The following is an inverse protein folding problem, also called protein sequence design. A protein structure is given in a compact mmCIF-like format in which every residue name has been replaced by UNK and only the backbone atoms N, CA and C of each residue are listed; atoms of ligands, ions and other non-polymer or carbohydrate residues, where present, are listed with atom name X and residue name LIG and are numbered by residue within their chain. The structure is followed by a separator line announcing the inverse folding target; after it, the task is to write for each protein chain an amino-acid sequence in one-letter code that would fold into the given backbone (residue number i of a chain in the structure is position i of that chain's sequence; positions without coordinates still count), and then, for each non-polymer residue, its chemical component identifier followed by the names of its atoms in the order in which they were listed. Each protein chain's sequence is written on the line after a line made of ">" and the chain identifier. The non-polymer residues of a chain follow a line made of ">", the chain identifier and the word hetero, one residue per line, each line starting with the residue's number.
data_IF_954404325242
#
_entry.id   IF_954404325242
#
_cell.length_a   1.000
_cell.length_b   1.000
_cell.length_c   1.000
_cell.angle_alpha   90.00
_cell.angle_beta   90.00
_cell.angle_gamma   90.00
#
_symmetry.space_group_name_H-M   'P 1'
#
loop_
_entity.id
_entity.type
_entity.pdbx_description
1 polymer ?
#
# COMPACT_ATOMS: atom_id res chain seq x y z
N UNK A 1 -45.28 -70.45 -51.35
CA UNK A 1 -44.10 -70.77 -51.45
C UNK A 1 -43.61 -71.12 -49.51
N UNK A 2 -43.38 -71.59 -49.10
CA UNK A 2 -43.26 -72.23 -47.35
C UNK A 2 -41.49 -71.75 -47.64
N UNK A 3 -40.92 -70.63 -45.82
CA UNK A 3 -40.09 -71.31 -45.18
C UNK A 3 -39.78 -69.57 -44.81
N UNK A 4 -39.29 -69.62 -43.59
CA UNK A 4 -38.90 -70.26 -42.09
C UNK A 4 -39.43 -69.96 -41.37
N UNK A 5 -39.49 -70.74 -39.49
CA UNK A 5 -38.94 -69.87 -38.42
C UNK A 5 -38.47 -68.83 -38.25
N UNK A 6 -38.00 -68.26 -37.08
CA UNK A 6 -37.66 -67.97 -35.88
C UNK A 6 -38.41 -66.76 -34.45
N UNK A 7 -37.77 -67.42 -33.62
CA UNK A 7 -38.55 -66.77 -32.31
C UNK A 7 -37.01 -66.67 -31.78
N UNK A 8 -37.38 -65.22 -31.01
CA UNK A 8 -37.42 -64.99 -29.66
C UNK A 8 -36.76 -63.15 -30.08
N UNK A 9 -36.96 -62.01 -28.50
CA UNK A 9 -37.08 -62.36 -27.13
C UNK A 9 -36.51 -61.04 -26.49
N UNK A 10 -36.78 -60.39 -25.79
CA UNK A 10 -36.15 -59.55 -24.96
C UNK A 10 -35.87 -58.24 -25.61
N UNK A 11 -35.45 -57.09 -25.55
CA UNK A 11 -35.42 -56.51 -24.08
C UNK A 11 -35.90 -55.05 -23.80
N UNK A 12 -36.47 -54.39 -22.54
CA UNK A 12 -37.07 -53.19 -22.00
C UNK A 12 -35.68 -52.46 -21.80
N UNK A 13 -35.44 -51.32 -21.96
CA UNK A 13 -34.39 -50.23 -21.04
C UNK A 13 -35.17 -49.25 -21.03
N UNK A 14 -35.20 -48.88 -19.40
CA UNK A 14 -35.93 -47.74 -19.03
C UNK A 14 -34.58 -46.64 -18.83
N UNK A 15 -34.62 -45.19 -19.81
CA UNK A 15 -33.66 -44.53 -19.94
C UNK A 15 -33.99 -43.29 -18.61
N UNK A 16 -33.43 -43.98 -17.36
CA UNK A 16 -33.96 -42.63 -16.37
C UNK A 16 -33.39 -41.58 -16.33
N UNK A 17 -33.47 -40.51 -16.27
CA UNK A 17 -33.53 -39.03 -16.08
C UNK A 17 -32.58 -38.47 -15.28
N UNK A 18 -31.22 -38.50 -15.03
CA UNK A 18 -30.42 -37.97 -13.69
C UNK A 18 -30.50 -36.24 -13.81
N UNK A 19 -31.31 -35.88 -12.82
CA UNK A 19 -31.54 -34.88 -12.47
C UNK A 19 -30.35 -34.30 -11.74
N UNK A 20 -28.99 -33.43 -12.20
CA UNK A 20 -28.06 -32.88 -11.45
C UNK A 20 -28.52 -31.87 -10.46
N UNK A 21 -28.99 -31.71 -9.66
CA UNK A 21 -28.68 -30.47 -8.86
C UNK A 21 -27.70 -30.38 -7.93
N UNK A 22 -27.24 -29.33 -8.69
CA UNK A 22 -25.74 -28.28 -8.46
C UNK A 22 -25.97 -27.22 -7.75
N UNK A 23 -26.22 -27.58 -5.75
CA UNK A 23 -26.59 -26.63 -5.15
C UNK A 23 -25.37 -26.03 -5.06
N UNK A 24 -25.84 -24.41 -5.39
CA UNK A 24 -24.93 -23.20 -5.40
C UNK A 24 -24.50 -23.06 -4.20
N UNK A 25 -23.79 -23.15 -3.18
CA UNK A 25 -23.61 -22.78 -2.22
C UNK A 25 -22.71 -21.24 -2.42
N UNK A 26 -23.63 -20.34 -1.91
CA UNK A 26 -23.26 -18.90 -2.08
C UNK A 26 -22.60 -18.52 -0.65
N UNK A 27 -21.39 -18.94 -0.66
CA UNK A 27 -20.49 -18.54 0.33
C UNK A 27 -20.55 -16.78 0.16
N UNK A 28 -21.36 -16.53 0.64
CA UNK A 28 -20.75 -14.57 1.44
C UNK A 28 -19.25 -14.64 1.15
N UNK A 29 -18.53 -13.74 0.73
CA UNK A 29 -16.97 -12.86 1.13
C UNK A 29 -17.32 -12.46 2.41
N UNK A 30 -16.58 -13.26 3.26
CA UNK A 30 -16.61 -13.02 4.44
C UNK A 30 -15.85 -11.21 4.39
N UNK A 31 -16.27 -9.73 5.07
CA UNK A 31 -15.67 -8.61 4.37
C UNK A 31 -14.18 -8.84 5.11
N UNK A 32 -13.09 -8.29 4.56
CA UNK A 32 -11.94 -8.79 4.74
C UNK A 32 -11.71 -7.21 5.69
N UNK A 33 -10.95 -7.69 6.50
CA UNK A 33 -10.60 -5.66 7.16
C UNK A 33 -9.55 -4.86 6.26
N UNK A 34 -9.18 -3.97 6.05
CA UNK A 34 -8.58 -2.90 5.21
C UNK A 34 -6.92 -3.06 5.66
N UNK A 35 -5.97 -2.96 4.77
CA UNK A 35 -4.62 -3.67 5.37
C UNK A 35 -4.09 -3.04 6.69
N UNK A 36 -4.66 -1.85 6.74
CA UNK A 36 -4.68 -1.05 8.09
C UNK A 36 -4.79 -1.20 9.57
N UNK A 37 -6.60 -1.34 9.55
CA UNK A 37 -7.61 -2.27 10.56
C UNK A 37 -6.85 -3.77 10.74
N UNK A 38 -6.34 -4.28 9.76
CA UNK A 38 -5.07 -5.82 10.05
C UNK A 38 -3.57 -5.31 10.31
N UNK A 39 -2.95 -4.59 10.25
CA UNK A 39 -1.96 -4.20 10.53
C UNK A 39 -2.04 -3.26 12.02
N UNK A 40 -3.29 -3.13 12.25
CA UNK A 40 -3.57 -2.35 13.74
C UNK A 40 -3.83 -3.56 14.51
N UNK A 41 -4.53 -5.07 14.17
CA UNK A 41 -4.13 -5.99 14.73
C UNK A 41 -3.36 -6.72 15.16
N UNK A 42 -2.32 -6.67 13.97
CA UNK A 42 -1.02 -7.16 14.13
C UNK A 42 0.29 -6.14 14.90
N UNK A 43 -0.30 -5.67 14.92
CA UNK A 43 0.63 -4.35 16.06
C UNK A 43 -0.28 -4.23 17.17
N UNK A 44 -1.02 -4.32 17.71
CA UNK A 44 -1.69 -5.18 19.02
C UNK A 44 -0.82 -6.30 19.35
N UNK A 45 -1.22 -7.39 18.47
CA UNK A 45 -0.52 -8.87 19.01
C UNK A 45 0.70 -9.06 19.24
N UNK A 46 1.82 -7.82 18.30
CA UNK A 46 3.23 -7.99 18.94
C UNK A 46 4.15 -7.01 19.14
N UNK A 47 3.29 -6.40 20.27
CA UNK A 47 4.01 -5.02 20.88
C UNK A 47 5.09 -6.02 21.56
N UNK A 48 6.69 -5.56 21.03
CA UNK A 48 7.99 -5.57 21.67
C UNK A 48 8.27 -4.39 23.02
N UNK A 49 8.43 -5.27 24.28
CA UNK A 49 9.08 -4.70 25.66
C UNK A 49 10.24 -3.81 24.94
N UNK A 50 10.49 -2.53 25.02
CA UNK A 50 11.46 -1.94 24.56
C UNK A 50 12.52 -2.25 26.00
N UNK A 51 13.80 -2.24 25.47
CA UNK A 51 15.22 -1.24 26.21
C UNK A 51 15.97 -0.86 25.65
N UNK A 52 16.33 0.12 26.45
CA UNK A 52 18.01 1.19 25.93
C UNK A 52 18.84 0.63 24.66
N UNK A 53 18.81 1.93 24.54
CA UNK A 53 20.01 3.00 24.06
C UNK A 53 21.42 2.17 23.34
N UNK A 54 22.94 3.17 23.26
CA UNK A 54 22.60 4.29 22.77
C UNK A 54 24.41 4.87 21.92
N UNK A 55 24.07 5.17 20.83
CA UNK A 55 25.30 6.23 20.89
C UNK A 55 25.30 7.08 19.29
N UNK A 56 25.83 8.31 19.48
CA UNK A 56 26.58 8.92 18.33
C UNK A 56 27.71 8.39 17.42
N UNK A 57 28.40 9.46 16.42
CA UNK A 57 28.28 10.55 15.59
C UNK A 57 29.05 10.54 14.13
N UNK A 58 28.68 11.34 13.32
CA UNK A 58 28.23 12.80 13.34
C UNK A 58 29.17 13.74 12.22
N UNK A 59 28.54 14.04 10.96
CA UNK A 59 29.09 14.84 10.43
C UNK A 59 28.40 15.72 9.25
N UNK A 60 28.96 16.85 8.48
CA UNK A 60 28.57 18.01 7.78
C UNK A 60 28.47 18.05 6.21
N UNK A 61 27.60 18.22 5.56
CA UNK A 61 27.56 19.36 4.00
C UNK A 61 28.19 18.28 2.71
N UNK A 62 27.67 18.73 1.90
CA UNK A 62 27.24 19.50 1.14
C UNK A 62 26.44 19.24 0.00
N UNK A 63 25.24 20.43 -0.32
CA UNK A 63 24.18 20.11 -1.23
C UNK A 63 24.93 20.49 -3.24
N UNK A 64 24.81 19.15 -3.50
CA UNK A 64 24.71 19.93 -5.24
C UNK A 64 23.54 19.09 -5.74
N UNK A 65 22.89 20.00 -6.98
CA UNK A 65 21.72 19.12 -7.88
C UNK A 65 22.05 18.42 -9.19
N UNK A 66 21.12 17.54 -9.71
CA UNK A 66 21.17 17.48 -10.98
C UNK A 66 21.43 16.28 -11.64
N UNK A 67 20.41 15.48 -12.34
CA UNK A 67 20.71 14.15 -12.75
C UNK A 67 19.54 13.14 -12.39
N UNK A 68 18.89 12.56 -13.54
CA UNK A 68 18.13 10.95 -13.31
C UNK A 68 19.18 9.82 -13.54
N UNK A 69 20.42 9.77 -13.01
CA UNK A 69 20.86 8.40 -12.95
C UNK A 69 20.63 7.42 -11.83
N UNK A 70 20.30 6.60 -12.27
CA UNK A 70 19.73 4.73 -11.83
C UNK A 70 19.79 4.59 -10.27
N UNK A 71 18.94 4.61 -9.79
CA UNK A 71 18.61 4.43 -8.22
C UNK A 71 18.36 2.94 -7.81
N UNK A 72 18.92 2.15 -8.97
CA UNK A 72 18.51 0.60 -8.91
C UNK A 72 19.58 -0.31 -9.38
N UNK A 73 19.29 -1.25 -8.51
CA UNK A 73 20.20 -1.97 -8.80
C UNK A 73 19.94 -3.43 -9.33
N UNK A 74 20.31 -3.73 -10.43
CA UNK A 74 19.80 -5.29 -11.01
C UNK A 74 20.61 -6.30 -10.24
N UNK A 75 20.49 -7.98 -9.74
CA UNK A 75 19.07 -8.10 -9.80
C UNK A 75 18.81 -9.87 -9.42
N UNK A 76 18.42 -10.27 -8.57
CA UNK A 76 18.12 -11.48 -8.36
C UNK A 76 16.63 -11.99 -8.70
N UNK A 77 16.16 -13.09 -9.63
CA UNK A 77 14.59 -13.54 -9.72
C UNK A 77 13.84 -12.02 -10.28
N UNK A 78 14.02 -11.10 -10.62
CA UNK A 78 13.49 -9.92 -11.49
C UNK A 78 13.11 -9.20 -10.52
N UNK A 79 13.36 -8.91 -8.68
CA UNK A 79 12.85 -7.61 -7.72
C UNK A 79 14.46 -6.82 -8.04
N UNK A 80 14.10 -5.86 -8.10
CA UNK A 80 15.14 -4.82 -7.95
C UNK A 80 15.55 -3.94 -6.33
N UNK A 81 16.42 -3.83 -6.35
CA UNK A 81 16.89 -3.42 -4.86
C UNK A 81 17.31 -1.40 -5.12
N UNK A 82 16.34 -0.89 -4.46
CA UNK A 82 17.07 0.29 -4.15
C UNK A 82 18.21 1.09 -3.84
N UNK A 83 19.20 1.51 -4.98
CA UNK A 83 20.16 2.05 -4.24
C UNK A 83 20.84 3.16 -3.59
N UNK A 84 19.67 3.72 -3.15
CA UNK A 84 19.52 4.70 -2.23
C UNK A 84 18.46 4.71 -1.58
N UNK A 85 18.13 3.89 -0.55
CA UNK A 85 16.72 3.89 -0.12
C UNK A 85 16.67 5.26 1.27
N UNK A 86 17.95 6.26 1.50
CA UNK A 86 17.40 7.01 1.92
C UNK A 86 17.29 8.60 1.22
N UNK A 87 17.05 8.14 0.16
CA UNK A 87 16.56 9.16 -0.88
C UNK A 87 14.95 9.67 -0.56
N UNK A 88 14.29 10.97 -0.24
CA UNK A 88 13.54 11.36 -0.07
C UNK A 88 12.31 10.97 -1.45
N UNK A 89 13.04 10.62 -2.83
CA UNK A 89 12.46 10.37 -3.83
C UNK A 89 12.68 9.07 -4.36
N UNK A 90 13.33 8.32 -2.95
CA UNK A 90 13.40 6.75 -3.37
C UNK A 90 11.93 6.05 -4.24
N UNK A 91 12.25 5.63 -5.44
CA UNK A 91 10.92 4.68 -5.52
C UNK A 91 11.04 2.92 -5.48
N UNK A 92 9.82 2.67 -4.32
CA UNK A 92 9.47 1.50 -3.97
C UNK A 92 7.86 1.28 -4.43
N UNK A 93 8.46 0.44 -5.01
CA UNK A 93 6.43 -0.53 -5.58
C UNK A 93 6.59 -1.98 -5.50
N UNK A 94 6.18 -2.35 -6.59
CA UNK A 94 5.72 -3.99 -6.75
C UNK A 94 7.25 -4.69 -7.20
N UNK A 95 7.83 -3.98 -8.03
CA UNK A 95 8.94 -4.51 -8.33
C UNK A 95 10.74 -4.46 -7.83
N UNK A 96 10.39 -2.70 -7.43
CA UNK A 96 11.55 -2.07 -6.60
C UNK A 96 11.55 -2.11 -5.05
N UNK A 97 12.11 -2.76 -4.41
CA UNK A 97 12.27 -3.24 -2.73
C UNK A 97 13.32 -2.50 -2.05
N UNK A 98 13.34 -2.02 -1.23
CA UNK A 98 14.12 -1.37 0.02
C UNK A 98 14.80 -2.51 0.62
N UNK A 99 16.30 -2.42 0.44
CA UNK A 99 17.21 -3.27 1.52
C UNK A 99 16.24 -4.17 2.96
N UNK A 100 16.54 -5.02 3.30
CA UNK A 100 16.08 -6.35 4.04
C UNK A 100 16.16 -6.18 5.27
N UNK A 101 16.84 -5.06 5.69
CA UNK A 101 17.55 -4.58 6.86
C UNK A 101 17.16 -3.00 6.81
N UNK A 102 16.74 -2.22 6.06
CA UNK A 102 16.85 -0.42 5.95
C UNK A 102 15.61 -0.25 7.42
N UNK A 103 16.30 0.91 8.22
CA UNK A 103 15.36 1.44 8.70
C UNK A 103 15.89 2.99 8.60
N UNK A 104 14.50 3.70 8.52
CA UNK A 104 15.26 5.14 8.46
C UNK A 104 15.79 5.81 9.50
N UNK A 105 16.70 6.55 9.67
CA UNK A 105 17.83 6.90 10.29
C UNK A 105 16.85 8.12 11.33
N UNK A 106 15.73 8.84 10.74
CA UNK A 106 15.54 10.30 11.47
C UNK A 106 13.75 10.08 11.09
N UNK A 107 13.71 9.03 11.81
CA UNK A 107 11.97 8.44 12.90
C UNK A 107 11.78 9.73 13.60
N UNK A 108 10.58 10.52 13.38
CA UNK A 108 9.60 11.00 14.76
C UNK A 108 8.47 11.23 14.59
N UNK A 109 7.35 11.60 15.66
CA UNK A 109 5.96 11.79 15.67
C UNK A 109 5.75 12.94 15.37
N UNK A 110 5.01 13.67 14.45
CA UNK A 110 4.91 14.60 13.51
C UNK A 110 3.29 14.57 15.13
N UNK A 111 3.58 16.48 15.10
CA UNK A 111 2.52 16.91 15.88
C UNK A 111 1.16 17.14 15.70
N UNK A 112 0.35 16.20 14.67
CA UNK A 112 -1.18 16.23 14.20
C UNK A 112 -1.74 15.29 15.09
N UNK A 113 -3.19 15.22 14.91
CA UNK A 113 -4.36 14.12 15.76
C UNK A 113 -4.06 13.06 14.76
N UNK A 114 -4.03 11.43 15.03
CA UNK A 114 -3.90 10.42 14.81
C UNK A 114 -5.56 9.95 15.55
N UNK A 115 -5.80 8.90 14.59
CA UNK A 115 -7.22 7.99 15.10
C UNK A 115 -7.65 7.03 16.55
N UNK A 116 -6.14 6.93 16.83
CA UNK A 116 -5.81 6.51 17.74
C UNK A 116 -4.62 6.89 18.89
N UNK A 117 -4.45 6.14 19.77
CA UNK A 117 -3.54 6.97 21.18
C UNK A 117 -2.55 6.06 21.49
N UNK A 118 -2.51 5.37 20.83
CA UNK A 118 -1.37 4.27 21.38
C UNK A 118 -0.11 4.78 20.49
N UNK A 119 1.16 5.09 21.07
CA UNK A 119 2.52 5.41 20.99
C UNK A 119 3.26 4.26 20.27
N UNK A 120 3.13 4.30 18.57
CA UNK A 120 3.62 3.34 17.90
C UNK A 120 3.85 3.43 16.86
N UNK A 121 4.67 2.64 15.73
CA UNK A 121 5.72 3.03 14.37
C UNK A 121 4.59 3.46 13.84
N UNK A 122 3.25 3.63 13.47
CA UNK A 122 2.93 3.82 12.87
C UNK A 122 2.12 5.79 12.92
N UNK A 123 2.48 6.12 13.97
CA UNK A 123 2.56 7.73 14.57
C UNK A 123 3.65 8.45 13.67
N UNK A 124 4.98 7.63 13.23
CA UNK A 124 6.74 7.90 12.93
C UNK A 124 6.63 8.45 11.54
N UNK A 125 7.09 9.51 11.40
CA UNK A 125 7.54 9.47 9.58
C UNK A 125 9.21 9.75 9.86
N UNK A 126 9.41 10.17 8.86
CA UNK A 126 10.78 10.50 9.11
C UNK A 126 10.83 12.24 8.63
N UNK A 127 11.48 13.02 9.39
CA UNK A 127 11.80 14.18 10.20
C UNK A 127 11.37 14.76 9.16
N UNK A 128 11.63 15.44 7.98
CA UNK A 128 11.53 16.13 6.92
C UNK A 128 9.78 15.63 6.33
N UNK A 129 9.21 14.56 6.42
CA UNK A 129 8.00 14.55 6.23
C UNK A 129 7.01 14.93 7.19
N UNK A 130 7.76 14.64 8.01
CA UNK A 130 6.69 14.71 9.64
C UNK A 130 6.71 16.66 9.54
N UNK A 131 7.87 17.09 9.61
CA UNK A 131 7.56 18.80 9.42
C UNK A 131 6.70 19.40 8.21
N UNK A 132 6.98 18.60 7.34
CA UNK A 132 5.91 18.94 6.11
C UNK A 132 4.50 18.53 6.65
N UNK A 133 4.40 17.65 7.15
CA UNK A 133 2.95 17.20 7.43
C UNK A 133 2.49 17.89 8.18
N UNK A 134 2.75 18.12 9.10
CA UNK A 134 2.35 19.34 10.39
C UNK A 134 2.35 20.54 10.09
N UNK A 135 2.96 21.03 9.33
CA UNK A 135 2.37 22.26 8.16
C UNK A 135 0.53 21.76 7.27
N UNK A 136 0.95 20.89 6.65
CA UNK A 136 -0.53 20.69 5.72
C UNK A 136 -1.78 20.21 6.64
N UNK A 137 -1.41 19.38 7.77
CA UNK A 137 -2.27 19.53 8.76
C UNK A 137 -2.90 20.31 9.22
N UNK A 138 -1.83 21.73 9.84
CA UNK A 138 -2.27 22.90 10.54
C UNK A 138 -3.25 23.73 9.10
N UNK A 139 -2.96 24.05 8.25
CA UNK A 139 -3.34 24.64 6.78
C UNK A 139 -4.71 23.81 6.69
N UNK A 140 -4.71 22.47 6.28
CA UNK A 140 -6.07 22.06 6.08
C UNK A 140 -7.45 22.26 7.54
N UNK A 141 -6.64 22.59 8.46
CA UNK A 141 -8.11 22.53 9.68
C UNK A 141 -7.57 24.34 9.50
N UNK A 142 -7.41 24.90 9.27
CA UNK A 142 -7.21 26.27 8.65
C UNK A 142 -8.11 26.98 7.76
N UNK A 143 -8.45 25.92 6.96
CA UNK A 143 -9.71 26.05 6.25
C UNK A 143 -11.11 25.11 6.58
N UNK A 144 -11.39 24.92 7.77
CA UNK A 144 -11.90 23.92 8.20
C UNK A 144 -12.04 22.25 8.09
N UNK A 145 -11.11 21.42 7.30
CA UNK A 145 -10.71 20.62 6.92
C UNK A 145 -10.10 19.25 8.05
N UNK A 146 -10.71 18.54 8.71
CA UNK A 146 -10.25 18.10 9.76
C UNK A 146 -8.93 16.48 9.62
N UNK A 147 -7.66 16.23 8.90
CA UNK A 147 -7.30 15.35 9.06
C UNK A 147 -6.89 15.10 10.41
N UNK A 148 -6.56 13.46 10.35
CA UNK A 148 -6.11 13.02 10.99
C UNK A 148 -5.06 11.41 10.82
N UNK A 149 -3.99 10.80 11.13
CA UNK A 149 -3.21 9.80 10.64
C UNK A 149 -3.83 8.91 10.93
N UNK A 150 -3.37 8.12 10.49
CA UNK A 150 -4.18 6.50 10.09
C UNK A 150 -2.94 5.53 10.28
N UNK A 151 -1.82 5.80 9.65
CA UNK A 151 -0.71 5.00 9.77
C UNK A 151 0.44 5.14 8.20
N UNK A 152 1.76 5.73 9.42
CA UNK A 152 2.73 6.09 9.01
C UNK A 152 3.59 5.34 8.81
N UNK A 153 4.83 5.14 9.52
CA UNK A 153 5.99 4.49 9.42
C UNK A 153 5.52 2.84 9.33
N UNK A 154 5.63 1.97 9.14
CA UNK A 154 5.37 0.19 8.89
C UNK A 154 7.11 -0.59 9.24
N UNK A 155 7.66 -1.15 10.02
CA UNK A 155 9.62 -1.91 9.46
C UNK A 155 8.97 -2.69 8.82
N UNK A 156 10.00 -3.71 8.03
CA UNK A 156 9.96 -4.49 7.00
C UNK A 156 9.25 -5.97 7.86
N UNK A 157 9.63 -5.84 9.06
CA UNK A 157 9.24 -7.52 9.93
C UNK A 157 7.62 -6.75 10.37
N UNK A 158 7.39 -5.82 10.66
CA UNK A 158 6.20 -5.65 10.50
C UNK A 158 4.92 -6.06 9.62
N UNK A 159 5.85 -5.49 7.71
CA UNK A 159 4.83 -6.00 6.70
C UNK A 159 5.06 -7.02 6.32
N UNK A 160 6.43 -7.61 6.95
CA UNK A 160 6.23 -9.58 6.46
C UNK A 160 5.26 -9.99 7.56
N UNK A 161 4.76 -9.33 8.90
CA UNK A 161 3.96 -10.08 9.51
C UNK A 161 2.44 -9.68 8.95
N UNK A 162 2.24 -8.85 8.43
CA UNK A 162 1.25 -8.37 8.21
C UNK A 162 0.63 -9.03 6.77
N UNK A 163 1.93 -9.52 5.95
CA UNK A 163 1.78 -10.42 4.61
C UNK A 163 1.91 -11.45 4.77
N UNK A 164 2.21 -12.19 5.88
CA UNK A 164 1.91 -13.94 6.28
C UNK A 164 0.79 -13.60 6.89
N UNK A 165 -0.01 -13.03 7.29
CA UNK A 165 -1.42 -12.84 7.70
C UNK A 165 -2.55 -13.24 6.75
N UNK A 166 -1.97 -12.19 5.41
CA UNK A 166 -2.56 -12.14 4.35
C UNK A 166 -2.89 -13.41 3.56
N UNK A 167 -1.65 -14.04 3.27
CA UNK A 167 -1.54 -15.26 2.93
C UNK A 167 -2.15 -16.20 3.55
N UNK A 168 -2.39 -16.19 5.09
CA UNK A 168 -2.94 -17.30 5.73
C UNK A 168 -4.53 -17.20 5.80
N UNK A 169 -4.99 -16.33 5.05
CA UNK A 169 -6.83 -15.45 5.36
C UNK A 169 -7.30 -15.88 3.70
N UNK A 170 -6.43 -14.93 3.35
CA UNK A 170 -7.25 -15.25 1.79
C UNK A 170 -6.02 -16.17 0.22
N UNK A 171 -4.90 -16.40 0.63
CA UNK A 171 -3.98 -17.18 -0.10
C UNK A 171 -3.07 -16.01 -0.45
N UNK A 172 -1.73 -16.65 -1.50
CA UNK A 172 -1.13 -15.77 -2.07
C UNK A 172 -1.47 -14.53 -3.23
N UNK A 173 -2.32 -14.93 -3.87
CA UNK A 173 -2.13 -13.97 -4.96
C UNK A 173 -3.31 -13.01 -4.58
N UNK A 174 -3.92 -13.49 -3.50
CA UNK A 174 -5.26 -12.06 -3.01
C UNK A 174 -4.29 -11.00 -2.27
N UNK A 175 -3.24 -11.78 -1.53
CA UNK A 175 -2.10 -10.74 -0.45
C UNK A 175 -1.79 -9.87 -1.33
N UNK A 176 -0.88 -10.47 -2.24
CA UNK A 176 -0.16 -9.67 -3.38
C UNK A 176 -0.73 -8.27 -3.87
N UNK A 177 -2.30 -8.71 -4.25
CA UNK A 177 -3.15 -7.29 -4.55
C UNK A 177 -2.92 -6.31 -3.68
N UNK A 178 -3.81 -6.79 -2.33
CA UNK A 178 -4.05 -6.01 -1.31
C UNK A 178 -2.85 -5.57 -0.52
N UNK A 179 -1.97 -6.24 0.08
CA UNK A 179 -0.69 -5.54 0.55
C UNK A 179 0.75 -5.78 -0.20
N UNK A 180 1.68 -5.21 0.42
CA UNK A 180 3.03 -5.04 -0.42
C UNK A 180 3.66 -6.17 0.33
N UNK A 181 4.79 -6.86 -0.46
CA UNK A 181 5.22 -7.92 0.27
C UNK A 181 6.66 -6.63 0.85
N UNK A 182 6.99 -7.46 1.57
CA UNK A 182 8.35 -7.06 3.05
C UNK A 182 9.51 -6.54 1.97
N UNK A 183 9.49 -4.87 2.33
CA UNK A 183 10.45 -4.29 1.33
C UNK A 183 9.87 -3.50 0.11
N UNK A 184 8.99 -3.99 0.07
CA UNK A 184 8.22 -3.17 -1.16
C UNK A 184 6.72 -2.55 -0.40
N UNK A 185 6.74 -2.13 0.30
CA UNK A 185 6.30 -1.16 1.34
C UNK A 185 6.53 0.25 1.10
N UNK A 186 5.81 0.77 0.93
CA UNK A 186 6.39 2.45 0.91
C UNK A 186 6.32 3.04 2.43
N UNK A 187 5.52 2.25 3.14
CA UNK A 187 5.27 2.78 4.68
C UNK A 187 6.67 2.40 5.51
N UNK A 188 8.16 1.54 4.57
CA UNK A 188 9.50 1.39 5.21
C UNK A 188 9.99 2.07 5.13
N UNK A 189 9.81 3.36 3.95
CA UNK A 189 10.75 4.35 3.54
C UNK A 189 10.43 5.58 5.08
N UNK A 190 9.34 5.34 5.53
CA UNK A 190 8.87 6.41 6.48
C UNK A 190 8.52 7.98 5.87
N UNK A 191 8.58 7.66 4.65
CA UNK A 191 7.80 8.79 3.92
C UNK A 191 6.24 8.69 3.40
N UNK A 192 5.37 8.14 3.95
CA UNK A 192 4.31 7.58 3.56
C UNK A 192 3.52 7.78 4.90
N UNK A 193 2.08 8.39 4.57
CA UNK A 193 1.43 8.66 5.37
C UNK A 193 -0.15 8.05 4.77
N UNK A 194 -0.92 7.54 5.86
CA UNK A 194 -2.53 7.27 5.28
C UNK A 194 -3.01 8.10 6.23
N UNK A 195 -3.88 9.01 5.91
CA UNK A 195 -5.23 9.98 6.54
C UNK A 195 -6.29 9.65 6.54
N UNK A 196 -6.96 10.04 7.27
CA UNK A 196 -8.46 10.39 7.68
C UNK A 196 -9.15 11.65 7.76
N UNK A 197 -10.40 11.55 8.44
CA UNK A 197 -10.76 12.62 9.10
C UNK A 197 -10.82 12.11 10.41
N UNK A 198 -10.59 13.45 11.31
CA UNK A 198 -10.40 12.79 12.98
C UNK A 198 -11.67 11.60 13.77
N UNK A 199 -12.27 11.58 12.76
CA UNK A 199 -13.18 10.25 13.69
C UNK A 199 -13.23 8.75 12.82
N UNK A 200 -11.93 8.56 12.09
CA UNK A 200 -11.92 7.20 11.45
C UNK A 200 -12.83 6.63 10.55
N UNK A 201 -13.55 7.89 10.12
CA UNK A 201 -14.56 7.85 8.52
C UNK A 201 -13.82 7.45 7.74
N UNK A 202 -13.73 6.44 7.05
CA UNK A 202 -13.80 5.22 5.91
C UNK A 202 -12.05 5.45 5.82
N UNK A 203 -11.54 5.25 6.85
CA UNK A 203 -10.20 5.62 7.13
C UNK A 203 -9.47 3.84 6.80
N UNK A 204 -8.45 4.80 5.45
CA UNK A 204 -8.02 3.53 4.33
C UNK A 204 -8.89 3.10 3.48
N UNK A 205 -10.02 3.75 3.33
CA UNK A 205 -11.28 2.79 2.55
C UNK A 205 -11.66 3.46 1.63
N UNK A 206 -12.05 3.00 0.63
CA UNK A 206 -12.29 3.44 -0.64
C UNK A 206 -13.54 4.44 -0.81
N UNK A 207 -14.10 4.77 0.55
CA UNK A 207 -15.49 5.82 0.33
C UNK A 207 -14.74 6.97 0.80
N UNK A 208 -13.71 7.07 1.22
CA UNK A 208 -12.49 8.24 1.65
C UNK A 208 -12.65 8.94 0.58
N UNK A 209 -12.77 8.69 -0.66
CA UNK A 209 -12.50 9.24 -1.93
C UNK A 209 -13.60 10.29 -2.59
N UNK A 210 -14.72 10.37 -1.80
CA UNK A 210 -16.05 11.20 -1.54
C UNK A 210 -15.71 11.93 -0.46
N UNK A 211 -15.03 12.24 0.48
CA UNK A 211 -15.12 13.46 1.98
C UNK A 211 -14.26 14.75 1.89
N UNK A 212 -14.61 15.41 2.15
CA UNK A 212 -13.87 17.21 2.05
C UNK A 212 -12.53 16.91 2.24
N UNK A 213 -11.79 16.22 2.70
CA UNK A 213 -10.80 15.52 3.61
C UNK A 213 -9.31 15.29 2.06
N UNK A 214 -10.27 14.31 1.06
CA UNK A 214 -9.99 13.61 0.27
C UNK A 214 -10.01 14.68 -1.05
N UNK A 215 -10.58 15.29 -1.31
CA UNK A 215 -10.86 16.67 -2.10
C UNK A 215 -9.60 17.63 -1.99
N UNK A 216 -9.53 17.87 -0.61
CA UNK A 216 -8.53 18.84 -0.09
C UNK A 216 -7.19 18.63 -0.49
N UNK A 217 -7.27 16.90 -0.09
CA UNK A 217 -5.40 16.33 -0.24
C UNK A 217 -4.84 16.51 -1.83
N UNK A 218 -6.36 16.37 -2.30
CA UNK A 218 -5.73 15.88 -3.96
C UNK A 218 -5.90 17.56 -4.43
N UNK A 219 -6.15 18.56 -3.77
CA UNK A 219 -5.90 19.67 -4.33
C UNK A 219 -4.57 20.83 -3.50
N UNK A 220 -4.37 20.21 -2.48
CA UNK A 220 -3.08 20.98 -2.09
C UNK A 220 -1.92 20.82 -1.39
N UNK A 221 -2.24 18.95 -1.50
CA UNK A 221 -1.00 17.67 -1.30
C UNK A 221 0.73 18.20 -1.65
N UNK A 222 0.38 18.33 -3.28
CA UNK A 222 1.93 19.17 -3.27
C UNK A 222 2.35 20.29 -2.90
N UNK A 223 1.27 21.74 -2.53
CA UNK A 223 1.98 22.48 -1.81
C UNK A 223 3.43 22.30 -0.60
N UNK A 224 3.04 21.74 -0.24
CA UNK A 224 3.57 20.56 0.57
C UNK A 224 4.85 19.17 0.75
N UNK A 225 4.80 18.61 -0.71
CA UNK A 225 5.99 18.32 -0.23
C UNK A 225 5.29 16.48 -1.45
N UNK A 226 3.75 16.57 -0.76
CA UNK A 226 3.09 15.25 -0.88
C UNK A 226 2.38 14.95 -2.24
N UNK A 227 2.35 13.65 -2.86
CA UNK A 227 1.80 13.19 -3.95
C UNK A 227 0.76 12.43 -3.68
N UNK A 228 -0.71 12.74 -4.05
CA UNK A 228 -1.51 10.90 -3.61
C UNK A 228 -0.66 9.97 -4.94
N UNK A 229 -0.17 8.89 -3.68
CA UNK A 229 0.64 7.90 -4.37
C UNK A 229 0.42 7.47 -5.80
N UNK A 230 -0.88 6.55 -5.04
CA UNK A 230 -1.69 5.90 -6.51
C UNK A 230 -3.32 6.40 -6.82
N UNK A 231 -3.06 7.15 -7.69
CA UNK A 231 -3.75 8.57 -8.57
C UNK A 231 -4.88 7.10 -9.45
N UNK A 232 -6.23 7.02 -9.63
CA UNK A 232 -7.09 7.05 -10.40
C UNK A 232 -7.10 6.66 -11.58
N UNK A 233 -6.97 5.30 -12.33
CA UNK A 233 -6.64 5.21 -13.51
C UNK A 233 -5.48 5.13 -14.08
N UNK A 234 -4.15 5.25 -12.92
CA UNK A 234 -3.02 4.69 -12.81
C UNK A 234 -2.75 3.22 -12.05
N UNK A 235 -3.95 2.28 -11.91
CA UNK A 235 -3.25 0.94 -11.45
C UNK A 235 -2.39 0.18 -12.60
N UNK A 236 -2.29 0.23 -13.82
CA UNK A 236 -1.43 -0.63 -14.16
C UNK A 236 -0.32 -0.29 -14.61
N UNK A 237 0.16 1.04 -14.03
CA UNK A 237 1.46 1.47 -13.65
C UNK A 237 1.98 1.02 -12.31
N UNK A 238 1.21 1.50 -11.25
CA UNK A 238 1.29 1.42 -9.73
C UNK A 238 1.36 -0.10 -9.50
N UNK A 239 0.37 -0.83 -9.66
CA UNK A 239 0.01 -1.77 -9.57
C UNK A 239 -0.83 -1.87 -8.33
N UNK A 240 -1.39 -0.83 -8.01
CA UNK A 240 -2.27 -0.33 -6.78
C UNK A 240 -3.36 0.32 -7.36
N UNK A 241 -4.71 -0.22 -6.24
CA UNK A 241 -6.08 0.84 -6.69
C UNK A 241 -5.97 1.99 -6.22
N UNK A 242 -6.62 2.70 -7.06
CA UNK A 242 -6.72 4.33 -5.86
C UNK A 242 -6.85 4.68 -4.50
N UNK A 243 -5.86 5.00 -4.36
CA UNK A 243 -5.73 4.97 -2.79
C UNK A 243 -5.72 6.74 -2.38
N UNK A 244 -6.67 7.17 -2.15
CA UNK A 244 -6.69 8.82 -2.00
C UNK A 244 -6.12 9.31 -0.40
N UNK A 245 -6.24 8.43 0.41
CA UNK A 245 -5.57 8.46 1.62
C UNK A 245 -3.95 8.17 1.99
N UNK A 246 -3.52 7.82 0.74
CA UNK A 246 -1.93 7.32 1.19
C UNK A 246 -1.03 8.82 0.48
N UNK A 247 -0.90 9.60 1.00
CA UNK A 247 0.07 10.47 0.78
C UNK A 247 1.52 10.24 0.56
N UNK A 248 2.27 10.77 -0.63
CA UNK A 248 3.92 9.97 -0.20
C UNK A 248 5.02 11.01 -0.17
N UNK A 249 5.38 11.47 0.51
CA UNK A 249 6.42 12.72 0.64
C UNK A 249 7.83 12.64 -0.47
N UNK A 250 7.96 13.39 -1.70
CA UNK A 250 9.20 13.51 -2.54
C UNK A 250 9.50 14.67 -2.39
N UNK A 251 9.12 15.74 -1.47
CA UNK A 251 9.59 17.48 -1.54
C UNK A 251 8.83 18.16 -2.78
N UNK A 252 8.94 19.29 -1.86
CA UNK A 252 7.49 20.43 -2.51
C UNK A 252 8.20 20.41 -4.55
N UNK A 253 9.09 20.48 -5.04
CA UNK A 253 9.41 20.70 -5.97
C UNK A 253 8.86 19.37 -7.18
N UNK A 254 9.25 18.46 -6.86
CA UNK A 254 9.12 17.49 -7.70
C UNK A 254 7.42 16.90 -7.56
N UNK A 255 6.92 16.92 -6.02
CA UNK A 255 5.31 16.91 -6.06
C UNK A 255 4.42 18.21 -6.86
N UNK A 256 5.45 19.38 -6.78
CA UNK A 256 3.97 20.05 -7.72
C UNK A 256 4.63 19.52 -9.09
N UNK A 257 5.82 19.15 -9.88
CA UNK A 257 6.31 18.67 -10.88
C UNK A 257 5.39 17.48 -11.53
N UNK A 258 5.35 16.09 -10.95
CA UNK A 258 4.29 15.16 -10.78
C UNK A 258 2.60 15.60 -10.81
N UNK A 259 2.38 16.32 -10.44
CA UNK A 259 0.51 16.50 -10.04
C UNK A 259 0.62 17.41 -11.03
N UNK A 260 1.16 18.36 -11.54
CA UNK A 260 1.04 19.03 -12.17
C UNK A 260 1.00 18.87 -14.22
N UNK A 261 1.65 17.45 -14.31
CA UNK A 261 1.89 16.94 -15.20
C UNK A 261 1.24 15.45 -15.27
N UNK A 262 0.35 15.19 -13.99
CA UNK A 262 -0.27 14.00 -13.92
C UNK A 262 0.10 12.54 -13.72
N UNK A 263 1.77 12.77 -13.29
CA UNK A 263 2.54 11.51 -13.08
C UNK A 263 3.00 10.87 -12.01
N UNK A 264 2.99 9.54 -12.28
CA UNK A 264 3.24 9.06 -10.93
C UNK A 264 4.73 8.88 -10.59
N UNK A 265 5.46 8.21 -9.45
CA UNK A 265 6.60 8.42 -9.36
C UNK A 265 7.16 7.39 -10.63
N UNK A 266 6.57 6.35 -11.15
CA UNK A 266 7.23 5.09 -11.98
C UNK A 266 7.29 5.86 -13.03
N UNK A 267 6.38 6.69 -13.65
CA UNK A 267 6.27 7.79 -14.86
C UNK A 267 7.81 8.88 -15.39
N UNK A 268 7.94 9.17 -13.78
CA UNK A 268 8.92 10.22 -13.62
C UNK A 268 10.07 9.49 -13.91
N UNK A 269 10.50 8.10 -13.17
CA UNK A 269 11.90 7.23 -13.45
C UNK A 269 11.68 6.17 -14.60
N UNK A 270 10.38 6.35 -15.36
CA UNK A 270 10.38 5.67 -16.73
C UNK A 270 10.03 4.26 -16.15
N UNK A 271 10.28 3.87 -15.36
CA UNK A 271 10.22 2.55 -14.63
C UNK A 271 8.49 2.24 -14.64
N UNK A 272 7.89 1.62 -15.06
CA UNK A 272 6.56 0.67 -14.88
C UNK A 272 6.75 -0.44 -15.02
N UNK A 273 5.37 -0.58 -13.96
CA UNK A 273 5.35 -2.01 -13.56
C UNK A 273 5.27 -2.82 -15.08
N UNK A 274 6.13 -3.87 -14.82
CA UNK A 274 5.47 -4.90 -15.62
C UNK A 274 4.65 -5.87 -14.99
N UNK A 275 3.29 -5.40 -15.83
CA UNK A 275 2.36 -6.78 -15.51
C UNK A 275 2.58 -7.77 -16.04
N UNK A 276 2.63 -8.94 -15.10
CA UNK A 276 2.56 -10.19 -15.65
C UNK A 276 1.07 -10.50 -16.41
N UNK A 277 1.18 -10.59 -17.70
CA UNK A 277 0.10 -11.36 -18.02
C UNK A 277 -0.17 -12.82 -18.02
#
# INVERSE_FOLDING_TARGET
>A
MRKIRFVTLTSVSVLGAMILLVGCSNKKAVPVPSPETTAQAVYSANLPTNDSSTAKQGSTQEEKQGGADHQIVHLENGVEIAAKPDDIAVLVNKQVKLPDDYNPPDLVEPKIPFIFTEKDDRRLMRKVAAEALEKLVADAKNEGIHLAGVSGYRSYQTQKTLFNYYISVQGQELARKYSAEPGHSEHETGLAMDLSDTKGTCAAEDCFANTPEAKWLADHAADYGFIIRYPKGKESITGYNYEPWHIRYVGTQLAKELTSKGLTLEEYYDHKAMVSN
#
